data_IF_280298080498
#
_entry.id   IF_280298080498
#
_cell.length_a   1.000
_cell.length_b   1.000
_cell.length_c   1.000
_cell.angle_alpha   90.00
_cell.angle_beta   90.00
_cell.angle_gamma   90.00
#
_symmetry.space_group_name_H-M   'P 1'
#
loop_
_entity.id
_entity.type
_entity.pdbx_description
1 polymer ?
#
# COMPACT_ATOMS: atom_id res chain seq x y z
N UNK A 1 14.62 33.21 10.01
CA UNK A 1 13.36 32.61 9.41
C UNK A 1 13.26 32.41 11.08
N UNK A 2 11.78 33.11 11.03
CA UNK A 2 11.04 32.54 12.42
C UNK A 2 10.80 31.26 12.56
N UNK A 3 10.62 30.59 13.84
CA UNK A 3 10.26 29.35 14.29
C UNK A 3 9.39 29.54 15.46
N UNK A 4 7.47 29.23 14.76
CA UNK A 4 6.90 28.92 16.08
C UNK A 4 6.56 27.84 16.27
N UNK A 5 5.70 27.53 17.58
CA UNK A 5 5.19 26.42 17.44
C UNK A 5 3.61 26.05 17.02
N UNK A 6 3.10 24.68 17.00
CA UNK A 6 1.87 24.71 16.69
C UNK A 6 0.45 25.16 17.45
N UNK A 7 1.04 25.23 18.70
CA UNK A 7 0.29 25.57 19.76
C UNK A 7 0.10 27.00 19.67
N UNK A 8 1.20 27.80 19.40
CA UNK A 8 1.41 29.33 19.55
C UNK A 8 0.56 29.69 18.22
N UNK A 9 0.24 29.09 17.26
CA UNK A 9 -0.08 29.24 15.67
C UNK A 9 -1.78 29.18 15.69
N UNK A 10 -2.10 27.68 16.17
CA UNK A 10 -3.44 27.33 15.90
C UNK A 10 -3.97 26.96 17.15
N UNK A 11 -5.01 27.04 16.75
CA UNK A 11 -6.13 26.69 18.00
C UNK A 11 -6.18 25.04 18.30
N UNK A 12 -5.80 23.66 19.13
CA UNK A 12 -5.78 22.38 18.44
C UNK A 12 -6.83 21.90 19.67
N UNK A 13 -7.48 21.10 19.05
CA UNK A 13 -8.71 20.34 19.41
C UNK A 13 -9.00 19.19 19.12
N UNK A 14 -8.86 17.96 20.00
CA UNK A 14 -9.70 16.53 19.56
C UNK A 14 -11.10 16.12 19.18
N UNK A 15 -11.43 15.70 18.55
CA UNK A 15 -12.73 15.38 18.14
C UNK A 15 -13.00 14.22 19.19
N UNK A 16 -14.32 14.26 19.10
CA UNK A 16 -15.08 13.03 20.05
C UNK A 16 -16.04 12.13 19.09
N UNK A 17 -16.34 11.23 19.76
CA UNK A 17 -17.47 10.19 19.38
C UNK A 17 -18.52 9.75 20.21
N UNK A 18 -19.83 10.58 19.43
CA UNK A 18 -20.76 9.91 20.19
C UNK A 18 -21.17 8.79 21.01
N UNK A 19 -21.70 8.32 22.00
CA UNK A 19 -21.97 6.87 22.32
C UNK A 19 -22.82 6.21 21.22
N UNK A 20 -22.09 5.02 21.05
CA UNK A 20 -22.90 3.80 19.70
C UNK A 20 -24.02 3.51 20.41
N UNK A 21 -24.68 3.37 21.71
CA UNK A 21 -25.42 2.75 22.37
C UNK A 21 -26.64 3.62 22.19
N UNK A 22 -26.56 4.94 22.05
CA UNK A 22 -27.42 5.82 22.05
C UNK A 22 -27.97 6.23 20.73
N UNK A 23 -28.78 5.20 20.59
CA UNK A 23 -29.28 5.26 18.64
C UNK A 23 -29.69 7.04 18.38
N UNK A 24 -30.38 7.68 19.08
CA UNK A 24 -30.97 8.90 18.83
C UNK A 24 -29.50 9.50 18.46
N UNK A 25 -28.17 9.56 18.54
CA UNK A 25 -27.23 10.14 18.41
C UNK A 25 -26.87 10.16 16.81
N UNK A 26 -27.12 8.86 16.40
CA UNK A 26 -26.56 8.59 14.74
C UNK A 26 -27.93 8.35 14.16
N UNK A 27 -28.99 7.91 14.24
CA UNK A 27 -30.39 7.82 13.50
C UNK A 27 -30.63 9.08 12.63
N UNK A 28 -30.93 9.54 11.58
CA UNK A 28 -31.13 10.34 10.90
C UNK A 28 -30.39 11.53 11.09
N UNK A 29 -29.14 11.17 11.42
CA UNK A 29 -27.72 12.87 11.50
C UNK A 29 -27.30 13.16 10.41
N UNK A 30 -27.36 14.58 10.33
CA UNK A 30 -27.13 15.39 9.27
C UNK A 30 -25.83 16.45 9.32
N UNK A 31 -25.07 16.34 10.67
CA UNK A 31 -24.15 16.38 11.01
C UNK A 31 -23.00 15.50 10.46
N UNK A 32 -21.63 15.66 9.50
CA UNK A 32 -20.53 15.15 8.92
C UNK A 32 -20.17 14.99 10.24
N UNK A 33 -19.46 13.09 10.44
CA UNK A 33 -18.85 12.98 11.43
C UNK A 33 -17.76 12.08 10.59
N UNK A 34 -16.36 12.36 10.59
CA UNK A 34 -15.17 12.47 9.66
C UNK A 34 -14.60 11.68 10.72
N UNK A 35 -14.14 9.91 10.25
CA UNK A 35 -12.98 9.26 10.73
C UNK A 35 -11.74 9.32 10.21
N UNK A 36 -10.79 8.19 10.25
CA UNK A 36 -9.49 8.59 9.42
C UNK A 36 -9.77 7.97 8.29
N UNK A 37 -10.79 6.79 8.02
CA UNK A 37 -10.83 6.79 6.83
C UNK A 37 -11.77 7.53 5.49
N UNK A 38 -11.85 8.68 5.85
CA UNK A 38 -12.37 9.39 4.95
C UNK A 38 -11.43 10.55 4.40
N UNK A 39 -9.97 10.55 5.51
CA UNK A 39 -9.04 11.28 4.89
C UNK A 39 -7.82 10.33 4.06
N UNK A 40 -8.60 10.60 2.30
CA UNK A 40 -7.64 10.38 1.59
C UNK A 40 -7.15 10.94 1.05
N UNK A 41 -7.59 12.35 0.70
CA UNK A 41 -7.07 13.44 0.23
C UNK A 41 -6.91 14.36 0.74
N UNK A 42 -6.14 15.67 0.02
CA UNK A 42 -5.74 16.71 0.27
C UNK A 42 -7.23 17.52 1.04
N UNK A 43 -8.28 17.73 0.48
CA UNK A 43 -9.55 18.28 1.37
C UNK A 43 -10.86 17.07 1.41
N UNK A 44 -11.08 17.22 2.75
CA UNK A 44 -12.09 15.84 3.36
C UNK A 44 -13.21 16.83 2.95
N UNK A 45 -14.25 16.62 1.66
CA UNK A 45 -15.29 16.76 1.44
C UNK A 45 -16.85 16.32 1.69
N UNK A 46 -16.33 14.78 2.46
CA UNK A 46 -17.57 13.69 2.37
C UNK A 46 -17.20 13.17 3.84
N UNK A 47 -18.56 12.94 4.58
CA UNK A 47 -18.24 11.65 5.41
C UNK A 47 -18.94 10.30 5.26
N UNK A 48 -18.89 9.62 5.52
CA UNK A 48 -19.52 7.79 5.56
C UNK A 48 -20.55 8.06 6.87
N UNK A 49 -20.51 8.66 7.67
CA UNK A 49 -21.49 8.85 8.88
C UNK A 49 -21.58 10.37 9.61
N UNK A 50 -22.75 10.16 9.85
CA UNK A 50 -23.55 11.48 10.55
C UNK A 50 -24.27 11.34 11.81
N UNK A 51 -24.00 12.60 12.53
CA UNK A 51 -24.07 12.54 13.89
C UNK A 51 -25.50 13.53 14.05
N UNK A 52 -26.59 13.43 14.81
CA UNK A 52 -27.31 14.43 15.08
C UNK A 52 -27.12 15.48 16.11
N UNK A 53 -28.02 16.43 16.22
CA UNK A 53 -27.50 17.92 16.88
C UNK A 53 -27.71 16.94 18.59
N UNK A 54 -28.40 16.25 18.88
CA UNK A 54 -28.33 15.47 19.97
C UNK A 54 -27.10 14.77 20.16
N UNK A 55 -26.94 14.46 19.14
CA UNK A 55 -25.13 13.37 19.09
C UNK A 55 -24.21 14.37 19.70
N UNK A 56 -23.93 15.62 19.01
CA UNK A 56 -23.38 16.90 19.04
C UNK A 56 -23.01 17.35 20.83
N UNK A 57 -24.46 17.71 21.07
CA UNK A 57 -24.81 18.51 22.05
C UNK A 57 -24.52 17.26 23.59
N UNK A 58 -25.09 15.78 23.36
CA UNK A 58 -24.63 15.11 24.35
C UNK A 58 -23.24 14.25 24.36
N UNK A 59 -22.00 14.80 23.56
CA UNK A 59 -20.93 13.88 23.53
C UNK A 59 -19.67 15.06 23.60
N UNK A 60 -18.92 14.23 23.68
CA UNK A 60 -17.47 15.19 23.31
C UNK A 60 -17.14 15.39 21.95
N UNK A 61 -17.96 15.18 20.87
CA UNK A 61 -17.92 15.70 19.77
C UNK A 61 -17.20 16.94 19.63
N UNK A 62 -17.05 17.38 18.93
CA UNK A 62 -16.38 18.62 18.47
C UNK A 62 -16.82 19.06 17.09
N UNK A 63 -17.30 20.27 16.93
CA UNK A 63 -17.68 21.12 15.70
C UNK A 63 -16.51 21.69 14.80
N UNK A 64 -15.78 21.48 14.11
CA UNK A 64 -14.85 21.83 13.30
C UNK A 64 -15.37 22.88 11.54
N UNK A 65 -15.28 23.84 11.54
CA UNK A 65 -15.30 24.86 10.50
C UNK A 65 -14.47 24.40 9.25
N UNK A 66 -15.04 24.76 8.03
CA UNK A 66 -14.49 24.36 6.53
C UNK A 66 -13.25 25.09 6.70
N UNK A 67 -11.94 24.38 6.47
CA UNK A 67 -10.75 25.07 6.46
C UNK A 67 -9.48 24.69 7.28
N UNK A 68 -10.32 24.13 8.36
CA UNK A 68 -9.63 23.15 9.51
C UNK A 68 -8.81 22.06 9.22
N UNK A 69 -7.49 22.13 9.72
CA UNK A 69 -6.59 20.98 8.90
C UNK A 69 -6.84 20.07 10.50
N UNK A 70 -6.99 18.59 9.96
CA UNK A 70 -7.05 17.48 10.74
C UNK A 70 -5.59 16.99 10.18
N UNK A 71 -5.21 16.68 11.78
CA UNK A 71 -4.39 15.28 11.82
C UNK A 71 -4.46 14.30 12.46
N UNK A 72 -4.31 12.73 12.60
CA UNK A 72 -4.44 11.73 12.80
C UNK A 72 -3.40 11.66 14.14
N UNK A 73 -4.02 11.55 15.27
CA UNK A 73 -3.06 11.65 16.50
C UNK A 73 -2.77 9.87 17.25
N UNK A 74 -3.97 8.87 16.78
CA UNK A 74 -4.11 7.33 16.99
C UNK A 74 -4.04 6.78 15.78
N UNK A 75 -3.77 5.42 16.38
CA UNK A 75 -3.95 4.15 14.95
C UNK A 75 -3.49 4.78 13.91
N UNK A 76 -3.49 5.19 12.78
CA UNK A 76 -2.79 5.19 11.67
C UNK A 76 -1.93 6.97 11.68
N UNK A 77 -0.64 7.28 11.92
CA UNK A 77 -0.50 8.43 12.48
C UNK A 77 0.29 9.10 11.58
N UNK A 78 -0.50 10.79 11.60
CA UNK A 78 0.38 11.26 10.62
C UNK A 78 -0.01 11.96 9.41
N UNK A 79 -1.40 10.90 9.61
CA UNK A 79 -2.86 11.69 8.16
C UNK A 79 -2.87 12.50 8.43
N UNK A 80 -3.08 13.42 7.10
CA UNK A 80 -3.28 14.67 6.94
C UNK A 80 -4.58 15.28 6.47
N UNK A 81 -5.44 16.38 6.27
CA UNK A 81 -6.51 16.77 5.60
C UNK A 81 -7.10 18.04 5.67
N UNK A 82 -7.49 18.92 5.27
CA UNK A 82 -7.91 19.83 5.27
C UNK A 82 -9.51 20.21 5.28
N UNK A 83 -10.31 20.44 6.08
CA UNK A 83 -11.85 20.19 5.97
C UNK A 83 -12.22 21.10 4.60
N UNK A 84 -13.12 20.49 3.74
CA UNK A 84 -13.70 21.05 2.47
C UNK A 84 -15.66 21.53 3.07
N UNK A 85 -15.84 20.85 3.92
CA UNK A 85 -17.13 21.12 4.66
C UNK A 85 -16.82 21.08 6.18
N UNK A 86 -18.06 21.86 6.73
CA UNK A 86 -18.13 21.98 8.41
C UNK A 86 -18.70 20.81 8.82
N UNK A 87 -17.47 19.79 9.65
CA UNK A 87 -17.64 18.49 10.27
C UNK A 87 -17.62 18.32 11.80
N UNK A 88 -17.64 17.75 12.03
CA UNK A 88 -17.09 16.57 13.56
C UNK A 88 -16.43 15.68 13.05
N UNK A 89 -15.28 15.25 14.09
CA UNK A 89 -14.47 13.98 13.77
C UNK A 89 -14.30 12.93 15.39
N UNK A 90 -14.30 12.03 14.65
CA UNK A 90 -13.51 11.08 16.19
C UNK A 90 -12.25 11.66 16.76
N UNK A 91 -12.05 10.59 17.94
CA UNK A 91 -11.13 11.47 18.98
C UNK A 91 -9.63 11.30 18.56
N UNK A 92 -9.69 10.34 17.29
CA UNK A 92 -8.12 9.59 17.14
C UNK A 92 -8.18 11.07 15.78
N UNK A 93 -8.52 11.92 15.64
CA UNK A 93 -8.34 12.72 15.02
C UNK A 93 -7.75 14.17 15.89
N UNK A 94 -7.32 15.10 15.86
CA UNK A 94 -7.21 16.87 15.70
C UNK A 94 -7.70 17.70 15.02
N UNK A 95 -8.22 18.19 15.17
CA UNK A 95 -8.33 19.79 14.44
C UNK A 95 -7.38 20.91 14.81
N UNK A 96 -6.77 21.68 13.91
CA UNK A 96 -6.10 22.73 13.96
C UNK A 96 -6.81 23.75 13.50
N UNK A 97 -7.31 24.87 14.22
CA UNK A 97 -8.12 26.14 13.71
C UNK A 97 -6.58 27.23 13.36
N UNK A 98 -6.51 27.55 12.67
CA UNK A 98 -5.49 28.65 12.36
C UNK A 98 -5.84 30.08 13.05
N UNK A 99 -5.10 30.15 14.29
CA UNK A 99 -5.58 32.18 14.48
C UNK A 99 -5.72 32.99 13.51
N UNK A 100 -3.81 33.36 13.01
CA UNK A 100 -4.17 34.27 12.28
C UNK A 100 -3.50 34.02 10.67
N UNK A 101 -4.49 33.69 9.68
CA UNK A 101 -4.32 33.63 8.27
C UNK A 101 -3.31 34.55 7.67
N UNK A 102 -3.15 35.48 8.00
CA UNK A 102 -2.36 36.52 7.70
C UNK A 102 -0.68 35.86 7.91
N UNK A 103 -0.50 35.70 8.93
CA UNK A 103 0.86 34.54 9.22
C UNK A 103 1.08 33.51 8.76
N UNK A 104 0.23 32.28 8.88
CA UNK A 104 -0.25 30.84 8.33
C UNK A 104 -0.94 30.65 7.31
N UNK A 105 -0.45 29.88 6.65
CA UNK A 105 -1.62 29.65 5.04
C UNK A 105 -1.37 28.18 5.52
N UNK A 106 -2.81 28.16 5.02
CA UNK A 106 -4.26 26.78 5.40
C UNK A 106 -2.96 25.46 5.34
N UNK A 107 -2.49 25.65 3.71
CA UNK A 107 -2.08 24.52 2.81
C UNK A 107 -0.68 24.48 3.09
N UNK A 108 -0.06 25.59 3.50
CA UNK A 108 1.72 25.04 3.98
C UNK A 108 1.33 24.49 5.16
N UNK A 109 0.89 24.47 6.07
CA UNK A 109 0.18 24.04 6.98
C UNK A 109 0.33 22.38 6.86
N UNK A 110 -0.98 22.23 5.91
CA UNK A 110 -1.15 20.65 5.79
C UNK A 110 0.01 20.06 5.24
N UNK A 111 1.18 20.70 4.28
CA UNK A 111 2.18 19.71 3.39
C UNK A 111 3.38 19.97 4.72
N UNK A 112 3.28 20.88 5.80
CA UNK A 112 4.39 20.61 6.78
C UNK A 112 4.03 19.82 8.08
N UNK A 113 2.63 19.39 8.18
CA UNK A 113 2.24 18.26 8.82
C UNK A 113 2.55 16.91 8.03
N UNK A 114 1.77 17.08 7.07
CA UNK A 114 2.19 15.68 5.85
C UNK A 114 3.38 15.42 6.27
N UNK A 115 4.90 16.22 6.14
CA UNK A 115 6.25 16.12 6.00
C UNK A 115 6.74 15.48 7.68
N UNK A 116 5.85 15.39 8.67
CA UNK A 116 5.76 14.82 9.88
C UNK A 116 5.94 13.41 9.64
N UNK A 117 5.27 12.85 9.26
CA UNK A 117 4.66 11.52 9.11
C UNK A 117 5.80 10.48 9.43
N UNK A 118 6.31 10.49 8.83
CA UNK A 118 7.84 9.65 9.00
C UNK A 118 8.26 9.86 10.34
N UNK A 119 8.62 11.22 10.81
CA UNK A 119 8.88 11.17 11.88
C UNK A 119 8.46 10.95 13.19
N UNK A 120 6.75 11.15 12.93
CA UNK A 120 6.13 10.61 14.09
C UNK A 120 5.77 9.30 14.27
N UNK A 121 6.07 8.64 12.94
CA UNK A 121 5.83 7.46 13.07
C UNK A 121 7.31 6.19 13.62
N UNK A 122 8.47 7.28 14.01
CA UNK A 122 9.44 7.03 14.33
C UNK A 122 9.64 7.06 15.68
N UNK A 123 8.85 8.11 16.22
CA UNK A 123 9.69 8.47 17.56
C UNK A 123 7.95 7.57 18.07
N UNK A 124 6.87 7.47 17.54
CA UNK A 124 5.99 6.19 18.59
C UNK A 124 6.46 4.61 18.53
N UNK A 125 7.33 4.40 18.09
CA UNK A 125 7.58 2.87 17.81
C UNK A 125 8.30 2.53 19.65
N UNK A 126 9.06 3.78 19.88
CA UNK A 126 10.01 3.33 21.26
C UNK A 126 8.85 3.83 22.30
N UNK A 127 7.21 3.79 22.18
CA UNK A 127 6.61 3.93 23.54
C UNK A 127 5.87 3.32 23.18
N UNK A 128 5.07 2.66 24.32
CA UNK A 128 4.10 1.71 24.46
C UNK A 128 3.06 1.69 24.42
N UNK A 129 2.33 2.87 23.49
CA UNK A 129 1.53 2.97 22.99
C UNK A 129 1.97 3.88 21.57
N UNK A 130 1.65 3.78 20.43
CA UNK A 130 1.70 4.31 19.32
C UNK A 130 0.67 5.38 19.19
N UNK A 131 0.54 6.31 19.95
CA UNK A 131 -0.03 7.66 19.83
C UNK A 131 0.93 8.91 19.86
N UNK A 132 0.59 9.89 19.37
CA UNK A 132 0.60 11.35 19.65
C UNK A 132 -0.34 12.31 20.82
N UNK A 133 0.31 12.49 21.60
CA UNK A 133 -0.60 13.09 22.45
C UNK A 133 -0.48 14.51 22.49
N UNK A 134 -1.42 15.47 22.69
CA UNK A 134 -1.93 16.89 22.44
C UNK A 134 -0.85 17.87 23.04
N UNK A 135 -0.14 17.68 23.84
CA UNK A 135 0.85 18.33 24.03
C UNK A 135 2.24 18.37 23.17
N UNK A 136 2.12 16.95 22.86
CA UNK A 136 3.23 16.84 21.68
C UNK A 136 3.06 17.08 20.09
N UNK A 137 1.80 17.40 19.54
CA UNK A 137 1.16 18.01 18.75
C UNK A 137 1.60 19.80 19.18
N UNK A 138 1.32 20.26 19.74
CA UNK A 138 1.65 21.70 20.12
C UNK A 138 3.02 22.40 20.60
N UNK A 139 4.05 20.69 20.54
CA UNK A 139 5.25 21.31 20.45
C UNK A 139 6.11 21.36 19.51
N UNK A 140 5.28 21.15 18.15
CA UNK A 140 6.08 20.93 16.75
C UNK A 140 6.22 22.23 16.77
N UNK A 141 7.82 22.50 16.22
CA UNK A 141 7.83 23.08 15.95
C UNK A 141 7.73 24.27 13.91
N UNK A 142 7.36 24.92 13.68
CA UNK A 142 7.19 25.22 12.30
C UNK A 142 7.92 26.58 12.09
N UNK A 143 9.05 26.13 10.96
CA UNK A 143 9.49 27.29 10.45
C UNK A 143 8.38 28.19 9.18
N UNK A 144 8.12 29.42 10.02
CA UNK A 144 7.51 30.23 9.36
C UNK A 144 7.95 31.43 8.96
N UNK A 145 8.22 31.60 7.56
CA UNK A 145 8.78 32.23 6.51
C UNK A 145 7.54 33.54 6.37
N UNK A 146 7.58 34.47 5.69
CA UNK A 146 6.18 35.52 4.86
C UNK A 146 5.49 34.81 4.17
N UNK A 147 4.05 35.09 4.80
CA UNK A 147 3.06 34.82 3.94
C UNK A 147 2.78 34.54 2.35
N UNK A 148 3.85 34.98 1.65
CA UNK A 148 4.37 35.36 0.00
C UNK A 148 5.24 33.98 -0.18
N UNK A 149 6.13 33.77 0.85
CA UNK A 149 7.02 32.85 0.54
C UNK A 149 6.57 31.65 1.06
N UNK A 150 5.37 31.30 2.15
CA UNK A 150 4.32 30.31 2.12
C UNK A 150 3.15 29.77 0.93
N UNK A 151 2.98 30.46 -0.06
CA UNK A 151 2.07 30.51 -0.98
C UNK A 151 3.36 30.15 -2.01
N UNK A 152 3.80 30.34 -2.28
CA UNK A 152 5.43 30.45 -3.53
C UNK A 152 5.77 28.71 -2.80
N UNK A 153 6.07 28.24 -1.91
CA UNK A 153 6.41 26.80 -1.18
C UNK A 153 5.24 26.01 -1.76
N UNK A 154 3.60 26.08 -1.47
CA UNK A 154 2.65 25.57 -1.56
C UNK A 154 2.20 25.46 -2.96
N UNK A 155 2.49 26.74 -4.08
CA UNK A 155 2.37 26.55 -5.78
C UNK A 155 3.33 25.20 -6.31
N UNK A 156 4.01 25.55 -5.49
CA UNK A 156 5.63 24.33 -6.09
C UNK A 156 5.17 22.97 -5.41
N UNK A 157 4.87 22.91 -4.41
CA UNK A 157 4.32 21.02 -3.88
C UNK A 157 2.84 21.07 -4.55
N UNK A 158 2.20 21.65 -4.64
CA UNK A 158 1.32 21.00 -5.72
C UNK A 158 1.37 20.84 -6.63
N UNK A 159 1.82 21.35 -7.76
CA UNK A 159 2.84 20.81 -8.78
C UNK A 159 3.36 20.01 -8.79
N UNK A 160 4.28 19.61 -7.95
CA UNK A 160 5.22 18.39 -7.69
C UNK A 160 4.05 17.54 -7.38
N UNK A 161 2.92 17.07 -6.37
CA UNK A 161 1.81 16.12 -6.06
C UNK A 161 0.99 15.87 -7.20
N UNK A 162 0.46 16.92 -8.11
CA UNK A 162 -0.13 16.63 -8.96
C UNK A 162 0.39 15.85 -9.83
N UNK A 163 1.72 16.25 -10.27
CA UNK A 163 2.78 15.18 -11.31
C UNK A 163 2.48 13.91 -10.65
N UNK A 164 3.34 13.44 -9.42
CA UNK A 164 3.13 12.47 -8.72
C UNK A 164 1.72 11.70 -8.86
N UNK A 165 0.69 12.18 -8.62
CA UNK A 165 -1.15 11.43 -8.60
C UNK A 165 -1.03 11.11 -10.13
N UNK A 166 -0.67 12.26 -11.19
CA UNK A 166 -1.17 11.69 -12.32
C UNK A 166 -0.32 10.37 -12.90
N UNK A 167 1.00 10.50 -12.23
CA UNK A 167 1.72 9.50 -12.93
C UNK A 167 1.61 8.20 -12.11
N UNK A 168 0.62 8.14 -10.79
CA UNK A 168 0.22 7.61 -10.51
C UNK A 168 -0.89 6.50 -10.90
N UNK A 169 -1.85 7.73 -11.90
CA UNK A 169 -2.61 7.18 -12.40
C UNK A 169 -2.80 6.35 -13.99
N UNK A 170 -1.73 6.83 -14.60
CA UNK A 170 -0.69 6.56 -15.40
C UNK A 170 -0.16 5.02 -15.52
N UNK A 171 0.29 4.75 -14.08
CA UNK A 171 0.74 3.24 -13.67
C UNK A 171 -0.33 2.24 -13.62
N UNK A 172 -1.48 2.74 -13.01
CA UNK A 172 -2.65 2.29 -13.14
C UNK A 172 -3.45 2.02 -14.32
N UNK A 173 -3.41 3.22 -14.90
CA UNK A 173 -4.02 2.39 -16.26
C UNK A 173 -3.05 1.28 -17.29
N UNK A 174 -1.84 1.57 -17.61
CA UNK A 174 -1.01 0.70 -18.13
C UNK A 174 -1.21 -0.62 -17.27
N UNK A 175 -1.02 -1.36 -16.14
CA UNK A 175 -1.36 -1.61 -15.41
C UNK A 175 -3.10 -2.77 -16.31
N UNK A 176 -3.92 -1.99 -16.35
CA UNK A 176 -5.32 -2.24 -16.71
C UNK A 176 -5.48 -2.90 -18.05
N UNK A 177 -4.48 -1.95 -19.18
CA UNK A 177 -4.04 -2.15 -20.33
C UNK A 177 -3.61 -3.67 -20.12
N UNK A 178 -2.50 -3.87 -19.99
CA UNK A 178 -1.80 -5.02 -19.65
C UNK A 178 -2.71 -6.07 -19.47
N UNK A 179 -3.92 -6.12 -18.41
CA UNK A 179 -4.56 -7.69 -18.41
C UNK A 179 -5.74 -7.48 -19.41
N UNK A 180 -6.10 -6.08 -19.92
CA UNK A 180 -7.31 -6.18 -21.01
C UNK A 180 -6.82 -7.22 -21.78
N UNK A 181 -5.47 -6.42 -22.61
CA UNK A 181 -4.29 -7.54 -23.46
C UNK A 181 -4.29 -8.80 -23.07
N UNK A 182 -4.03 -9.23 -22.02
CA UNK A 182 -3.72 -10.54 -21.23
C UNK A 182 -5.54 -11.30 -22.07
N UNK A 183 -6.48 -10.88 -21.37
CA UNK A 183 -8.07 -10.91 -21.89
C UNK A 183 -7.95 -11.44 -23.37
N UNK A 184 -7.66 -10.48 -23.89
CA UNK A 184 -7.96 -10.19 -25.90
C UNK A 184 -7.04 -11.32 -26.09
N UNK A 185 -5.95 -11.73 -25.58
CA UNK A 185 -4.97 -12.51 -26.85
C UNK A 185 -5.22 -13.93 -25.76
N UNK A 186 -5.19 -14.20 -24.79
CA UNK A 186 -5.42 -15.59 -23.99
C UNK A 186 -6.75 -15.99 -24.01
N UNK A 187 -8.02 -15.46 -23.56
CA UNK A 187 -9.12 -15.28 -23.37
C UNK A 187 -8.96 -15.44 -22.10
N UNK A 188 -10.28 -15.80 -21.59
CA UNK A 188 -10.73 -16.64 -19.72
C UNK A 188 -10.37 -17.51 -19.83
N UNK A 189 -9.05 -17.61 -18.61
CA UNK A 189 -8.72 -19.01 -18.55
C UNK A 189 -9.14 -19.70 -17.32
N UNK A 190 -10.56 -19.55 -17.04
CA UNK A 190 -11.28 -20.13 -16.43
C UNK A 190 -11.96 -21.23 -17.18
N UNK A 191 -12.67 -20.34 -17.93
CA UNK A 191 -13.26 -21.15 -19.17
C UNK A 191 -13.06 -21.77 -20.34
N UNK A 192 -11.45 -21.50 -20.23
CA UNK A 192 -10.62 -21.55 -21.57
C UNK A 192 -11.51 -21.14 -22.93
N UNK A 193 -12.29 -20.16 -23.01
CA UNK A 193 -12.65 -19.82 -24.09
C UNK A 193 -12.13 -19.89 -25.74
N UNK A 194 -10.81 -19.76 -25.45
CA UNK A 194 -10.12 -19.85 -26.68
C UNK A 194 -9.75 -21.13 -26.87
N UNK A 195 -10.22 -22.33 -26.05
CA UNK A 195 -9.85 -23.40 -26.52
C UNK A 195 -8.58 -24.23 -26.46
N UNK A 196 -7.43 -23.44 -25.75
CA UNK A 196 -5.96 -23.85 -25.65
C UNK A 196 -5.70 -25.17 -24.73
N UNK A 197 -5.01 -26.04 -25.26
CA UNK A 197 -4.80 -27.05 -24.52
C UNK A 197 -4.17 -26.91 -22.77
N UNK A 198 -5.27 -28.15 -21.87
CA UNK A 198 -5.29 -27.42 -20.78
C UNK A 198 -3.78 -28.37 -20.18
N UNK A 199 -2.67 -27.86 -19.77
CA UNK A 199 -1.39 -28.61 -19.18
C UNK A 199 -1.61 -28.30 -17.58
N UNK A 200 -1.20 -29.48 -16.84
CA UNK A 200 -0.40 -29.79 -15.57
C UNK A 200 0.75 -29.00 -15.44
N UNK A 201 0.92 -28.26 -14.45
CA UNK A 201 2.13 -26.89 -13.67
C UNK A 201 3.86 -28.12 -14.03
N UNK A 202 3.52 -28.91 -13.85
CA UNK A 202 4.91 -30.37 -14.21
C UNK A 202 5.07 -30.08 -15.65
N UNK A 203 4.40 -29.99 -16.57
CA UNK A 203 4.37 -30.01 -18.08
C UNK A 203 5.13 -29.08 -18.62
N UNK A 204 4.85 -27.69 -17.97
CA UNK A 204 5.01 -26.13 -18.31
C UNK A 204 6.22 -25.36 -17.60
N UNK A 205 6.16 -26.24 -16.48
CA UNK A 205 6.63 -25.53 -15.31
C UNK A 205 7.55 -26.20 -14.44
N UNK A 206 8.43 -25.77 -13.33
CA UNK A 206 9.59 -26.61 -12.69
C UNK A 206 9.41 -25.72 -10.84
N UNK A 207 9.31 -25.89 -10.01
CA UNK A 207 9.77 -25.32 -8.42
C UNK A 207 11.38 -25.35 -8.12
N UNK A 208 12.38 -24.80 -8.37
CA UNK A 208 13.83 -25.26 -8.37
C UNK A 208 14.40 -24.90 -6.90
N UNK A 209 14.62 -26.13 -6.16
CA UNK A 209 14.19 -25.88 -5.10
C UNK A 209 15.91 -25.64 -4.72
N UNK A 210 17.38 -25.34 -5.45
CA UNK A 210 18.38 -25.25 -5.28
C UNK A 210 18.76 -24.58 -3.90
N UNK A 211 18.36 -25.15 -3.32
CA UNK A 211 18.59 -24.61 -1.72
C UNK A 211 20.84 -24.75 -1.31
N UNK A 212 21.04 -23.07 -0.70
CA UNK A 212 22.13 -23.54 -0.51
C UNK A 212 22.25 -22.58 1.00
N UNK A 213 23.30 -23.07 2.13
CA UNK A 213 23.52 -23.26 3.27
C UNK A 213 25.01 -22.40 3.34
N UNK A 214 25.69 -22.21 2.80
CA UNK A 214 27.26 -21.76 2.41
C UNK A 214 26.78 -20.52 1.91
N UNK A 215 27.24 -19.09 2.49
CA UNK A 215 26.99 -17.92 1.87
C UNK A 215 28.12 -17.17 1.42
N UNK A 216 29.42 -17.67 1.43
CA UNK A 216 30.50 -17.41 1.49
C UNK A 216 30.94 -16.47 0.17
N UNK A 217 30.54 -17.76 -0.94
CA UNK A 217 30.37 -16.47 -2.34
C UNK A 217 29.59 -16.01 -3.29
N UNK A 218 28.27 -15.69 -1.75
CA UNK A 218 26.88 -14.98 -2.32
C UNK A 218 26.99 -13.92 -0.87
N UNK A 219 27.77 -13.42 -0.35
CA UNK A 219 27.72 -12.28 0.56
C UNK A 219 27.10 -10.96 -0.25
N UNK A 220 27.62 -10.34 -1.51
CA UNK A 220 26.68 -9.15 -2.27
C UNK A 220 25.79 -9.83 -3.14
N UNK A 221 25.28 -10.91 -3.01
CA UNK A 221 23.91 -11.04 -3.64
C UNK A 221 22.41 -10.16 -3.28
N UNK A 222 22.07 -9.53 -3.87
CA UNK A 222 20.10 -9.08 -3.24
C UNK A 222 19.59 -10.77 -2.90
N UNK A 223 19.41 -10.02 -1.79
CA UNK A 223 18.12 -11.17 -0.86
C UNK A 223 16.92 -10.73 -0.53
N UNK A 224 16.19 -11.94 -1.56
CA UNK A 224 14.78 -11.18 -1.29
C UNK A 224 14.09 -11.90 -0.23
N UNK A 225 13.57 -11.38 0.89
CA UNK A 225 12.59 -11.44 1.75
C UNK A 225 11.62 -11.10 1.47
N UNK A 226 10.05 -12.38 1.34
CA UNK A 226 9.10 -11.99 1.12
C UNK A 226 8.36 -10.27 1.60
N UNK A 227 8.88 -9.51 2.49
CA UNK A 227 8.25 -8.52 2.48
C UNK A 227 9.15 -7.06 1.01
N UNK A 228 10.08 -7.46 0.91
CA UNK A 228 10.77 -7.08 -0.48
C UNK A 228 9.92 -7.39 -1.41
N UNK A 229 8.92 -8.05 -1.65
CA UNK A 229 7.85 -8.41 -2.62
C UNK A 229 6.56 -7.65 -2.54
N UNK A 230 6.12 -6.08 -3.24
CA UNK A 230 4.99 -5.80 -3.35
C UNK A 230 3.75 -6.84 -3.45
N UNK A 231 2.51 -6.52 -2.57
CA UNK A 231 1.52 -7.33 -2.62
C UNK A 231 0.60 -7.23 -4.28
N UNK A 232 0.30 -7.93 -4.98
CA UNK A 232 -0.31 -7.61 -6.01
C UNK A 232 0.14 -7.40 -7.93
N UNK A 233 1.17 -6.27 -7.38
CA UNK A 233 2.37 -6.11 -8.30
C UNK A 233 3.71 -6.77 -9.00
N UNK A 234 3.69 -7.49 -7.86
CA UNK A 234 5.04 -8.37 -7.53
C UNK A 234 6.38 -7.79 -7.92
N UNK A 235 6.52 -6.37 -7.62
CA UNK A 235 7.75 -5.68 -7.83
C UNK A 235 8.15 -5.36 -6.99
N UNK A 236 9.98 -5.65 -7.01
CA UNK A 236 10.72 -5.77 -5.64
C UNK A 236 11.00 -4.89 -5.28
N UNK A 237 11.15 -4.88 -4.05
CA UNK A 237 12.13 -3.19 -3.85
C UNK A 237 12.26 -3.52 -2.60
N UNK A 238 13.22 -2.29 -1.33
CA UNK A 238 13.88 -2.30 0.16
C UNK A 238 14.82 -3.80 0.00
N UNK A 239 14.84 -4.26 -0.61
CA UNK A 239 15.73 -5.17 -0.76
C UNK A 239 17.34 -5.13 -0.32
N UNK A 240 18.21 -6.16 0.60
CA UNK A 240 19.48 -6.21 1.12
C UNK A 240 20.53 -6.57 0.65
N UNK A 241 21.64 -6.71 0.40
CA UNK A 241 22.54 -7.73 0.30
C UNK A 241 22.21 -9.20 1.31
N UNK A 242 22.90 -10.29 0.95
CA UNK A 242 23.01 -11.98 1.81
C UNK A 242 23.85 -10.84 3.11
N UNK A 243 24.68 -9.79 2.99
CA UNK A 243 25.97 -9.18 4.54
C UNK A 243 25.20 -8.87 4.95
N UNK A 244 24.21 -8.05 4.61
CA UNK A 244 23.84 -6.70 5.00
C UNK A 244 22.39 -7.44 5.71
N UNK A 245 21.68 -8.20 5.12
CA UNK A 245 20.95 -9.21 6.33
C UNK A 245 21.13 -9.95 6.99
N UNK A 246 22.35 -10.27 6.95
CA UNK A 246 23.07 -11.45 7.78
C UNK A 246 22.56 -13.23 7.36
N UNK A 247 21.96 -13.19 6.53
CA UNK A 247 21.89 -14.35 6.27
C UNK A 247 22.38 -15.79 6.90
N UNK A 248 21.56 -16.55 7.64
CA UNK A 248 22.04 -17.64 8.21
C UNK A 248 21.38 -18.69 8.23
N UNK A 249 20.25 -18.84 7.42
CA UNK A 249 19.50 -19.82 7.37
C UNK A 249 19.57 -20.02 5.65
N UNK A 250 19.21 -21.41 5.30
CA UNK A 250 19.27 -21.95 3.94
C UNK A 250 17.87 -21.21 2.90
N UNK A 251 18.62 -21.10 1.98
CA UNK A 251 17.76 -19.79 0.87
C UNK A 251 18.06 -20.67 -0.51
N UNK A 252 17.47 -20.24 -1.10
CA UNK A 252 17.17 -20.70 -2.52
C UNK A 252 17.72 -19.38 -3.51
N UNK A 253 18.69 -20.00 -4.24
CA UNK A 253 19.25 -19.70 -5.94
C UNK A 253 18.30 -19.11 -6.89
N UNK A 254 18.11 -18.06 -7.62
CA UNK A 254 17.15 -17.17 -8.74
C UNK A 254 18.28 -16.69 -9.58
N UNK A 255 17.89 -16.80 -11.10
CA UNK A 255 18.39 -16.28 -11.74
C UNK A 255 16.93 -15.22 -12.70
N UNK A 256 17.42 -14.20 -13.49
CA UNK A 256 16.61 -13.78 -14.46
C UNK A 256 15.22 -14.57 -15.12
N UNK A 257 15.43 -15.82 -15.37
CA UNK A 257 14.57 -16.49 -15.91
C UNK A 257 13.79 -17.74 -14.75
N UNK A 258 13.74 -17.18 -13.33
CA UNK A 258 12.74 -17.71 -12.55
C UNK A 258 11.99 -16.21 -12.02
N UNK A 259 10.52 -17.13 -11.76
CA UNK A 259 9.70 -16.14 -11.34
C UNK A 259 9.82 -16.65 -9.47
N UNK A 260 9.52 -15.79 -8.42
CA UNK A 260 9.99 -15.66 -7.42
C UNK A 260 8.28 -15.79 -7.15
N UNK A 261 7.70 -16.29 -6.21
CA UNK A 261 6.23 -16.41 -5.81
C UNK A 261 6.36 -16.92 -3.90
N UNK A 262 5.54 -16.35 -3.62
CA UNK A 262 5.86 -16.41 -1.88
C UNK A 262 4.70 -17.53 -1.60
N UNK A 263 5.38 -18.19 -0.71
CA UNK A 263 4.29 -19.22 -0.27
C UNK A 263 3.58 -19.30 0.16
N UNK A 264 4.17 -18.50 1.17
CA UNK A 264 3.26 -17.45 2.74
C UNK A 264 2.41 -16.69 2.61
N UNK A 265 0.92 -16.67 2.77
CA UNK A 265 -0.17 -15.60 2.86
C UNK A 265 -0.50 -15.25 1.17
N UNK A 266 -0.77 -16.50 0.73
CA UNK A 266 -1.07 -16.43 -0.91
C UNK A 266 -1.84 -15.61 -1.28
N UNK A 267 -3.22 -15.01 -0.53
CA UNK A 267 -3.98 -14.21 -0.73
C UNK A 267 -3.46 -12.52 -0.92
N UNK A 268 -2.36 -12.60 -0.72
CA UNK A 268 -1.13 -10.95 -1.24
C UNK A 268 -0.78 -11.17 -2.38
N UNK A 269 -1.10 -12.47 -2.90
CA UNK A 269 -0.52 -12.29 -4.70
C UNK A 269 1.04 -12.01 -4.66
N UNK A 270 1.88 -12.70 -4.06
CA UNK A 270 3.36 -11.74 -4.59
C UNK A 270 3.95 -12.52 -5.32
N UNK A 271 3.82 -12.19 -6.70
CA UNK A 271 4.54 -12.75 -7.69
C UNK A 271 5.99 -11.92 -8.36
N UNK A 272 6.84 -12.22 -8.10
CA UNK A 272 7.84 -11.29 -8.61
C UNK A 272 8.67 -11.90 -9.68
N UNK A 273 9.25 -11.05 -10.59
CA UNK A 273 9.97 -11.37 -12.26
C UNK A 273 11.48 -10.59 -11.72
N UNK A 274 12.38 -11.14 -11.11
CA UNK A 274 13.45 -10.51 -10.97
C UNK A 274 14.09 -10.45 -12.54
N UNK A 275 15.02 -9.58 -12.33
CA UNK A 275 16.42 -9.17 -13.62
C UNK A 275 17.87 -9.27 -13.40
N UNK A 276 17.77 -9.64 -12.16
CA UNK A 276 18.61 -10.09 -11.48
C UNK A 276 19.17 -11.35 -11.09
N UNK A 277 20.32 -12.10 -10.89
CA UNK A 277 20.60 -13.23 -9.99
C UNK A 277 20.81 -12.58 -8.29
N UNK A 278 19.93 -13.41 -7.82
CA UNK A 278 20.07 -13.45 -6.41
C UNK A 278 20.05 -14.60 -5.64
N UNK A 279 19.96 -14.37 -4.42
CA UNK A 279 18.87 -15.34 -3.50
C UNK A 279 17.64 -15.03 -2.37
N UNK A 280 16.39 -15.61 -2.60
CA UNK A 280 15.69 -15.59 -2.41
C UNK A 280 15.01 -16.44 -0.68
N UNK A 281 14.08 -15.97 0.13
CA UNK A 281 13.64 -16.45 1.04
C UNK A 281 12.98 -18.19 1.11
N UNK A 282 13.39 -18.52 2.22
CA UNK A 282 13.31 -20.25 2.00
C UNK A 282 11.28 -20.24 2.03
N UNK A 283 10.95 -19.38 2.62
CA UNK A 283 9.42 -18.77 1.86
C UNK A 283 8.96 -18.20 1.13
N UNK A 284 9.90 -18.41 0.21
CA UNK A 284 9.54 -18.33 -1.56
C UNK A 284 9.59 -19.50 -2.59
N UNK A 285 9.47 -19.81 -3.55
CA UNK A 285 9.76 -20.66 -4.73
C UNK A 285 10.15 -20.15 -5.90
N UNK A 286 11.35 -20.16 -6.13
CA UNK A 286 11.68 -20.04 -7.65
C UNK A 286 11.16 -21.14 -8.68
N UNK A 287 10.48 -20.08 -9.25
CA UNK A 287 9.47 -21.04 -10.54
C UNK A 287 10.74 -20.29 -11.85
N UNK A 288 10.56 -21.94 -12.24
CA UNK A 288 11.78 -21.88 -13.58
C UNK A 288 10.39 -22.65 -14.92
N UNK A 289 10.27 -21.62 -15.73
CA UNK A 289 9.34 -22.07 -17.02
C UNK A 289 10.39 -22.91 -17.51
N UNK A 290 9.64 -24.06 -18.23
CA UNK A 290 10.11 -25.17 -19.22
C UNK A 290 10.19 -24.44 -20.49
N UNK A 291 11.69 -24.17 -20.80
CA UNK A 291 11.78 -23.31 -22.06
C UNK A 291 11.32 -24.34 -23.96
N UNK A 292 10.66 -23.66 -24.50
CA UNK A 292 9.79 -24.12 -25.52
C UNK A 292 8.55 -24.60 -24.92
N UNK A 293 7.96 -24.70 -23.63
CA UNK A 293 6.96 -24.74 -22.98
C UNK A 293 6.25 -23.66 -22.91
N UNK A 294 6.57 -22.86 -22.05
CA UNK A 294 6.10 -21.55 -21.77
C UNK A 294 6.85 -20.54 -21.43
N UNK A 295 6.38 -19.58 -21.74
CA UNK A 295 6.99 -18.02 -21.73
C UNK A 295 6.59 -17.73 -20.15
N UNK A 296 8.53 -16.92 -19.55
CA UNK A 296 8.29 -16.32 -18.02
C UNK A 296 7.38 -15.66 -17.46
N UNK A 297 7.00 -14.21 -18.64
CA UNK A 297 6.01 -13.56 -18.43
C UNK A 297 4.63 -13.94 -18.64
N UNK A 298 4.45 -14.75 -19.37
CA UNK A 298 2.72 -15.49 -19.37
C UNK A 298 3.12 -16.18 -18.12
N UNK A 299 3.65 -17.13 -17.59
CA UNK A 299 3.47 -17.69 -16.23
C UNK A 299 3.09 -16.97 -15.13
N UNK A 300 4.07 -15.78 -15.37
CA UNK A 300 3.51 -14.88 -14.25
C UNK A 300 2.48 -14.24 -13.91
N UNK A 301 1.85 -13.80 -15.07
CA UNK A 301 0.53 -13.67 -15.70
C UNK A 301 -0.91 -14.33 -14.78
N UNK A 302 -0.26 -15.60 -15.41
CA UNK A 302 -1.51 -16.66 -15.14
C UNK A 302 -1.28 -17.09 -13.29
N UNK A 303 -0.36 -16.97 -12.89
CA UNK A 303 0.24 -16.87 -11.42
C UNK A 303 -0.59 -15.68 -10.76
N UNK A 304 -0.59 -14.51 -11.11
CA UNK A 304 -0.96 -13.11 -10.60
C UNK A 304 -2.88 -13.13 -10.89
N UNK A 305 -2.85 -14.04 -11.90
CA UNK A 305 -4.61 -14.43 -12.36
C UNK A 305 -5.60 -14.96 -11.15
N UNK A 306 -6.68 -14.63 -10.83
CA UNK A 306 -7.74 -14.77 -10.10
C UNK A 306 -7.51 -16.54 -9.89
N UNK A 307 -7.77 -17.17 -11.41
CA UNK A 307 -7.78 -18.41 -12.07
C UNK A 307 -7.13 -19.68 -10.92
N UNK A 308 -5.39 -18.74 -10.78
CA UNK A 308 -4.86 -19.64 -9.68
C UNK A 308 -4.77 -19.14 -8.27
N UNK A 309 -5.34 -17.92 -8.09
CA UNK A 309 -5.34 -17.18 -6.59
C UNK A 309 -6.21 -18.00 -6.20
N UNK A 310 -7.68 -18.45 -6.56
CA UNK A 310 -8.49 -18.63 -6.46
C UNK A 310 -8.77 -20.47 -5.88
N UNK A 311 -7.51 -21.04 -7.21
CA UNK A 311 -6.96 -22.53 -7.05
C UNK A 311 -6.20 -22.62 -5.53
N UNK A 312 -5.39 -21.91 -5.50
CA UNK A 312 -4.05 -21.62 -4.38
C UNK A 312 -4.92 -21.43 -2.96
N UNK A 313 -5.78 -20.81 -3.03
CA UNK A 313 -6.59 -19.86 -1.73
C UNK A 313 -7.52 -21.48 -1.18
N UNK A 314 -7.79 -22.52 -2.13
CA UNK A 314 -8.80 -23.70 -1.67
C UNK A 314 -7.47 -24.51 -0.27
N UNK A 315 -6.37 -24.37 -0.53
CA UNK A 315 -6.31 -25.10 0.64
C UNK A 315 -6.00 -24.45 1.51
N UNK A 316 -5.63 -22.74 1.65
CA UNK A 316 -4.91 -22.19 2.46
C UNK A 316 -6.11 -21.82 4.04
N UNK A 317 -7.53 -22.04 3.67
CA UNK A 317 -8.62 -21.16 4.75
C UNK A 317 -8.49 -22.06 5.79
N UNK A 318 -7.47 -22.56 6.89
CA UNK A 318 -7.46 -23.37 7.85
C UNK A 318 -6.53 -23.02 8.87
N UNK A 319 -5.38 -22.08 8.80
CA UNK A 319 -4.22 -21.55 9.60
C UNK A 319 -4.40 -19.76 9.82
N UNK A 320 -4.20 -19.04 10.78
CA UNK A 320 -3.16 -18.18 11.38
C UNK A 320 -1.92 -17.09 9.99
N UNK A 321 -1.41 -18.14 9.60
CA UNK A 321 -0.20 -18.26 8.56
C UNK A 321 -0.51 -19.10 7.53
N UNK A 322 -1.41 -18.61 6.68
CA UNK A 322 -1.85 -19.40 5.03
C UNK A 322 -0.34 -19.97 4.44
N UNK A 323 -0.14 -20.99 4.99
CA UNK A 323 1.02 -21.58 3.74
C UNK A 323 0.71 -22.82 2.26
N UNK A 324 0.89 -22.95 1.64
CA UNK A 324 1.11 -23.68 0.34
C UNK A 324 2.39 -24.15 0.01
N UNK A 325 2.12 -25.75 -0.22
CA UNK A 325 3.23 -26.34 -0.48
C UNK A 325 3.90 -26.87 -1.38
N UNK A 326 4.75 -27.59 -2.10
CA UNK A 326 4.99 -27.46 -3.20
C UNK A 326 4.09 -28.43 -4.08
N UNK A 327 3.56 -29.54 -3.24
CA UNK A 327 2.74 -30.28 -4.24
C UNK A 327 1.36 -29.26 -4.81
N UNK A 328 1.12 -29.01 -3.57
CA UNK A 328 -0.23 -27.98 -4.06
C UNK A 328 0.01 -27.19 -5.58
N UNK A 329 1.13 -25.97 -5.40
CA UNK A 329 1.36 -25.55 -6.33
C UNK A 329 1.89 -26.33 -7.98
N UNK A 330 2.43 -27.53 -7.46
CA UNK A 330 2.89 -28.44 -8.72
C UNK A 330 1.28 -29.21 -9.68
N UNK A 331 -0.09 -29.29 -7.94
CA UNK A 331 -1.57 -29.71 -8.84
C UNK A 331 -2.06 -28.87 -9.81
N UNK A 332 -1.95 -27.35 -10.10
CA UNK A 332 -2.55 -26.54 -10.55
C UNK A 332 -2.36 -27.18 -12.17
N UNK A 333 -3.36 -26.75 -12.87
CA UNK A 333 -3.24 -26.88 -14.45
C UNK A 333 -3.76 -25.60 -14.63
N UNK A 334 -3.81 -25.11 -16.20
CA UNK A 334 -3.83 -24.14 -17.05
C UNK A 334 -3.98 -24.22 -18.07
N UNK A 335 -4.69 -23.28 -19.35
CA UNK A 335 -4.46 -23.46 -20.92
C UNK A 335 -2.88 -22.56 -20.98
N UNK A 336 -2.44 -23.51 -21.96
CA UNK A 336 -1.51 -23.00 -22.28
C UNK A 336 -1.50 -22.81 -23.95
N UNK A 337 -1.25 -21.68 -24.38
CA UNK A 337 -1.43 -20.78 -25.74
C UNK A 337 -0.10 -21.33 -26.16
N UNK A 338 -0.04 -21.28 -27.70
CA UNK A 338 1.13 -21.09 -28.40
C UNK A 338 2.28 -20.64 -28.26
N UNK A 339 3.68 -20.77 -28.18
CA UNK A 339 4.90 -19.79 -27.51
C UNK A 339 4.73 -19.05 -28.08
N UNK A 340 4.97 -18.50 -29.76
CA UNK A 340 4.99 -17.03 -30.14
C UNK A 340 3.75 -16.31 -29.58
N UNK A 341 2.56 -16.42 -29.11
CA UNK A 341 1.39 -15.87 -28.42
C UNK A 341 2.04 -15.13 -27.20
N UNK A 342 2.66 -16.25 -26.55
CA UNK A 342 2.98 -16.04 -25.55
C UNK A 342 4.08 -14.88 -25.39
N UNK A 343 5.32 -15.20 -26.47
CA UNK A 343 5.94 -14.22 -26.57
C UNK A 343 5.71 -12.92 -27.20
N UNK A 344 4.55 -12.56 -28.19
CA UNK A 344 3.67 -11.68 -28.48
C UNK A 344 3.11 -10.35 -27.06
N UNK A 345 2.98 -11.18 -26.33
CA UNK A 345 2.51 -10.62 -24.70
C UNK A 345 3.83 -10.55 -24.17
N UNK A 346 4.78 -10.83 -24.11
CA UNK A 346 5.93 -10.40 -23.41
C UNK A 346 6.74 -9.12 -24.19
N UNK A 347 6.67 -9.22 -25.44
CA UNK A 347 6.82 -7.81 -25.96
C UNK A 347 6.09 -6.99 -25.91
N UNK A 348 5.11 -6.91 -25.66
CA UNK A 348 3.90 -5.79 -25.01
C UNK A 348 4.02 -5.44 -23.73
N UNK A 349 4.30 -6.31 -22.83
CA UNK A 349 4.58 -5.67 -21.63
C UNK A 349 5.63 -4.93 -21.44
N UNK A 350 6.82 -5.08 -22.13
CA UNK A 350 8.21 -4.98 -22.21
C UNK A 350 8.13 -2.98 -23.07
N UNK A 351 6.82 -3.12 -23.60
CA UNK A 351 6.83 -1.62 -24.53
C UNK A 351 6.24 -0.60 -23.14
#
# INVERSE_FOLDING_TARGET
>A
MEVKTLGELCNIVSGGTPSRSKVEFWKEGTIPWIKIGNIKEKYVNEADEYITQAGLDGSSAKMFAKGTVLYTIFATLGEVGILGIDACTNQAIAGLTIKDTNQLNTDYLYYYLKSKKNYVNKISRGVAQNNINMSMLRSFELPLPEISKQEEIVAILDKVFAIINDRQHELQKLDELIKSRFIEMFGDLKKNDKGWKILRFSDFAKIDTKMIHDFEEYQDYPHIGIDSIEKGTGKICGYRTVKEDAVASGKYIFTPEHIIYSKIRPNLNKVALPDFIGVCSADAYPILPIKGKCNRTYLAYVMRDKVFLDYILAFSNRTNLPKVNKKQVEGFSCPIPELNLQKRFEDFVKQ
#
